data_IF_962842866747
#
_entry.id   IF_962842866747
#
_cell.length_a   1.000
_cell.length_b   1.000
_cell.length_c   1.000
_cell.angle_alpha   90.00
_cell.angle_beta   90.00
_cell.angle_gamma   90.00
#
_symmetry.space_group_name_H-M   'P 1'
#
loop_
_entity.id
_entity.type
_entity.pdbx_description
1 polymer ?
#
# COMPACT_ATOMS: atom_id res chain seq x y z
N UNK A 1 -3.29 -33.34 4.06
CA UNK A 1 -2.89 -32.25 3.38
C UNK A 1 -2.90 -30.50 4.17
N UNK A 2 -1.46 -30.48 4.20
CA UNK A 2 -1.41 -29.11 5.47
C UNK A 2 -1.43 -27.70 4.75
N UNK A 3 -2.06 -26.77 4.35
CA UNK A 3 -1.61 -25.72 4.27
C UNK A 3 -1.72 -25.05 6.21
N UNK A 4 -0.90 -23.91 6.22
CA UNK A 4 -0.55 -22.85 5.45
C UNK A 4 0.91 -22.30 6.00
N UNK A 5 1.79 -22.27 4.95
CA UNK A 5 3.16 -21.68 5.31
C UNK A 5 2.87 -19.81 5.87
N UNK A 6 2.45 -19.11 7.06
CA UNK A 6 2.80 -17.97 7.17
C UNK A 6 4.49 -17.38 7.05
N UNK A 7 4.34 -16.87 5.88
CA UNK A 7 5.85 -16.07 5.92
C UNK A 7 5.90 -14.61 6.12
N UNK A 8 5.41 -14.36 7.48
CA UNK A 8 5.57 -13.08 8.16
C UNK A 8 7.13 -12.94 8.14
N UNK A 9 7.31 -12.16 7.22
CA UNK A 9 9.14 -11.42 7.28
C UNK A 9 8.71 -10.78 7.82
N UNK A 10 9.21 -10.71 9.13
CA UNK A 10 9.19 -9.63 9.94
C UNK A 10 9.83 -8.69 9.62
N UNK A 11 9.26 -7.43 9.33
CA UNK A 11 9.50 -6.11 8.88
C UNK A 11 10.10 -5.52 9.94
N UNK A 12 11.19 -5.28 10.66
CA UNK A 12 11.70 -4.84 12.02
C UNK A 12 11.65 -2.89 11.43
N UNK A 13 9.96 -2.97 11.06
CA UNK A 13 9.51 -1.84 11.18
C UNK A 13 10.27 -0.64 12.20
N UNK A 14 10.37 0.92 12.25
CA UNK A 14 10.80 1.83 13.35
C UNK A 14 9.43 2.08 13.53
N UNK A 15 9.38 2.44 14.81
CA UNK A 15 8.02 2.63 15.65
C UNK A 15 6.96 3.46 14.74
N UNK A 16 5.97 2.87 14.72
CA UNK A 16 4.35 3.58 14.44
C UNK A 16 4.21 4.42 13.59
N UNK A 17 5.57 4.94 12.38
CA UNK A 17 4.81 5.94 11.26
C UNK A 17 3.30 5.44 10.54
N UNK A 18 2.73 6.71 11.14
CA UNK A 18 1.28 6.37 10.41
C UNK A 18 1.66 7.45 9.31
N UNK A 19 1.15 6.50 8.13
CA UNK A 19 0.89 6.96 6.62
C UNK A 19 -0.27 7.39 6.70
N UNK A 20 -0.30 8.72 5.60
CA UNK A 20 -2.00 9.16 5.36
C UNK A 20 -1.93 8.88 3.40
N UNK A 21 -2.86 7.81 3.44
CA UNK A 21 -2.78 7.75 1.99
C UNK A 21 -4.70 8.50 1.54
N UNK A 22 -4.04 9.06 0.19
CA UNK A 22 -5.27 9.79 -0.62
C UNK A 22 -5.43 9.47 -1.94
N UNK A 23 -6.86 8.82 -1.78
CA UNK A 23 -7.14 8.52 -3.42
C UNK A 23 -8.18 9.69 -3.70
N UNK A 24 -7.00 10.40 -5.07
CA UNK A 24 -7.35 11.06 -5.70
C UNK A 24 -8.65 10.58 -6.91
N UNK A 25 -8.72 9.33 -6.89
CA UNK A 25 -9.47 9.22 -7.99
C UNK A 25 -10.76 8.97 -7.95
N UNK A 26 -11.03 8.95 -6.63
CA UNK A 26 -12.77 8.15 -6.16
C UNK A 26 -12.49 9.37 -4.73
N UNK A 27 -12.82 10.52 -5.30
CA UNK A 27 -13.86 11.67 -4.11
C UNK A 27 -12.96 12.26 -3.06
N UNK A 28 -11.66 11.69 -3.44
CA UNK A 28 -10.34 12.15 -1.85
C UNK A 28 -10.38 11.39 -0.61
N UNK A 29 -11.10 9.67 -0.71
CA UNK A 29 -10.86 9.46 0.22
C UNK A 29 -9.54 9.00 1.00
N UNK A 30 -9.43 9.55 1.80
CA UNK A 30 -8.60 9.71 3.20
C UNK A 30 -8.47 8.67 4.29
N UNK A 31 -7.63 7.92 3.86
CA UNK A 31 -6.97 6.85 5.68
C UNK A 31 -6.05 6.98 6.03
N UNK A 32 -5.50 6.87 7.44
CA UNK A 32 -4.19 6.36 8.43
C UNK A 32 -4.37 5.33 8.48
N UNK A 33 -3.09 4.86 7.80
CA UNK A 33 -2.83 3.78 8.48
C UNK A 33 -1.45 3.27 8.33
N UNK A 34 -0.92 2.49 9.28
CA UNK A 34 0.65 1.92 9.28
C UNK A 34 1.00 1.55 8.15
N UNK A 35 2.38 1.64 8.20
CA UNK A 35 3.23 1.14 6.63
C UNK A 35 2.88 -0.08 6.34
N UNK A 36 2.72 -1.23 7.50
CA UNK A 36 2.11 -2.54 7.10
C UNK A 36 0.67 -2.95 6.45
N UNK A 37 0.07 -1.68 6.66
CA UNK A 37 -1.53 -1.64 6.01
C UNK A 37 -1.95 -1.19 4.90
N UNK A 38 -0.80 -0.28 4.58
CA UNK A 38 -0.90 0.01 3.40
C UNK A 38 -1.18 -0.67 1.48
N UNK A 39 -0.41 -1.54 1.97
CA UNK A 39 -0.83 -2.95 0.75
C UNK A 39 -2.12 -3.06 0.73
N UNK A 40 -2.91 -3.66 1.97
CA UNK A 40 -4.13 -3.96 2.42
C UNK A 40 -5.16 -2.87 1.86
N UNK A 41 -4.47 -1.38 2.46
CA UNK A 41 -5.55 -0.72 2.24
C UNK A 41 -5.98 -0.19 0.99
N UNK A 42 -4.61 -0.14 0.17
CA UNK A 42 -5.00 0.35 -1.42
C UNK A 42 -5.00 -0.54 -1.92
N UNK A 43 -5.17 -1.64 -1.75
CA UNK A 43 -5.75 -3.26 -2.66
C UNK A 43 -7.17 -2.69 -2.37
N UNK A 44 -7.39 -2.74 -1.36
CA UNK A 44 -9.46 -2.80 -0.81
C UNK A 44 -10.00 -1.06 -1.74
N UNK A 45 -9.35 -0.14 -1.76
CA UNK A 45 -9.75 0.69 -2.76
C UNK A 45 -9.31 0.28 -3.93
N UNK A 46 -8.56 -0.04 -4.63
CA UNK A 46 -8.35 -0.44 -6.03
C UNK A 46 -9.30 -1.35 -6.55
N UNK A 47 -10.08 -2.54 -5.50
CA UNK A 47 -10.88 -3.51 -6.26
C UNK A 47 -12.31 -3.00 -6.03
N UNK A 48 -12.62 -1.58 -5.85
CA UNK A 48 -13.71 -1.40 -6.39
C UNK A 48 -14.00 -0.68 -8.05
N UNK A 49 -12.84 -0.33 -8.24
CA UNK A 49 -13.19 -0.66 -10.10
C UNK A 49 -12.27 -1.63 -10.52
N UNK A 50 -12.01 -2.88 -9.94
CA UNK A 50 -12.18 -4.15 -11.19
C UNK A 50 -10.86 -4.04 -11.63
N UNK A 51 -9.44 -2.92 -11.31
CA UNK A 51 -8.28 -3.15 -11.68
C UNK A 51 -7.19 -4.39 -10.93
N UNK A 52 -7.27 -5.36 -11.35
CA UNK A 52 -6.07 -6.19 -10.57
C UNK A 52 -5.22 -5.96 -11.64
N UNK A 53 -4.73 -4.61 -11.29
CA UNK A 53 -3.34 -3.95 -12.41
C UNK A 53 -2.23 -4.76 -11.80
N UNK A 54 -0.70 -5.29 -12.63
CA UNK A 54 0.08 -5.61 -12.26
C UNK A 54 0.93 -4.43 -11.40
N UNK A 55 0.29 -3.39 -11.54
CA UNK A 55 1.14 -2.08 -10.50
C UNK A 55 0.62 -1.83 -9.39
N UNK A 56 -0.31 -2.40 -8.98
CA UNK A 56 -1.15 -2.51 -7.37
C UNK A 56 -0.03 -3.32 -6.75
N UNK A 57 0.56 -4.61 -7.59
CA UNK A 57 1.21 -5.60 -6.88
C UNK A 57 2.79 -4.95 -6.69
N UNK A 58 3.06 -4.23 -7.59
CA UNK A 58 4.54 -3.94 -7.74
C UNK A 58 4.39 -2.43 -6.30
N UNK A 59 3.60 -1.68 -6.30
CA UNK A 59 3.25 -0.75 -5.31
C UNK A 59 3.48 -1.15 -3.87
N UNK A 60 2.28 -2.44 -3.53
CA UNK A 60 2.85 -3.29 -2.80
C UNK A 60 3.78 -3.79 -2.69
N UNK A 61 4.45 -4.07 -3.30
CA UNK A 61 6.05 -4.73 -2.73
C UNK A 61 6.86 -3.54 -2.62
N UNK A 62 6.93 -2.68 -3.29
CA UNK A 62 7.66 -1.38 -3.12
C UNK A 62 7.12 -0.82 -2.06
N UNK A 63 6.08 -0.56 -1.23
CA UNK A 63 6.26 -0.70 0.39
C UNK A 63 6.33 -1.37 1.46
N UNK A 64 5.77 -2.66 1.14
CA UNK A 64 6.43 -3.87 1.59
C UNK A 64 8.05 -3.47 2.13
N UNK A 65 8.74 -3.37 0.91
CA UNK A 65 10.12 -3.10 1.27
C UNK A 65 10.76 -2.21 1.25
N UNK A 66 9.95 -1.54 1.83
CA UNK A 66 10.89 -0.15 2.01
C UNK A 66 11.03 1.17 0.82
N UNK A 67 11.01 0.03 -0.46
CA UNK A 67 11.61 0.88 -1.52
C UNK A 67 10.89 2.23 -1.15
N UNK A 68 10.37 3.65 -1.42
CA UNK A 68 9.54 4.77 -1.32
C UNK A 68 9.86 5.54 -2.47
N UNK A 69 10.96 5.94 -3.18
CA UNK A 69 11.23 6.21 -4.27
C UNK A 69 10.23 5.40 -5.62
N UNK A 70 10.36 3.61 -5.33
CA UNK A 70 9.31 3.40 -6.41
C UNK A 70 7.89 3.23 -5.56
N UNK A 71 7.43 3.09 -4.37
CA UNK A 71 6.43 3.43 -3.80
C UNK A 71 5.25 4.90 -4.46
N UNK A 72 6.20 5.71 -4.51
CA UNK A 72 6.02 7.21 -4.91
C UNK A 72 6.14 7.46 -6.49
N UNK A 73 6.25 7.15 -7.28
CA UNK A 73 6.30 6.53 -8.47
C UNK A 73 5.18 6.17 -9.04
N UNK A 74 4.94 4.99 -8.36
CA UNK A 74 3.71 4.00 -8.03
C UNK A 74 2.47 4.57 -8.01
N UNK A 75 2.48 5.58 -6.97
CA UNK A 75 1.62 6.19 -5.85
C UNK A 75 1.23 7.63 -7.41
N UNK A 76 2.08 7.99 -7.42
CA UNK A 76 1.73 9.46 -8.89
C UNK A 76 1.07 8.22 -9.99
N UNK A 77 1.13 7.06 -10.89
CA UNK A 77 0.64 6.33 -11.42
C UNK A 77 -0.90 6.23 -11.06
N UNK A 78 -1.04 5.85 -10.17
CA UNK A 78 -1.93 5.00 -9.21
C UNK A 78 -2.82 6.37 -9.23
N UNK A 79 -2.53 7.50 -9.21
CA UNK A 79 -3.07 8.79 -8.33
C UNK A 79 -3.43 8.57 -6.60
N UNK A 80 -2.73 8.01 -6.06
CA UNK A 80 -2.65 8.24 -4.71
C UNK A 80 -1.41 8.57 -4.03
N UNK A 81 -1.64 9.28 -3.01
CA UNK A 81 -0.97 10.31 -2.41
C UNK A 81 -0.58 9.49 -1.22
N UNK A 82 0.80 9.97 -0.94
CA UNK A 82 1.17 9.23 0.32
C UNK A 82 2.13 9.82 1.15
N UNK A 83 1.53 10.48 2.11
CA UNK A 83 2.27 11.37 3.32
C UNK A 83 2.46 10.74 4.27
N UNK A 84 3.94 11.05 5.66
CA UNK A 84 3.97 10.91 6.67
C UNK A 84 3.04 11.86 7.66
N UNK A 85 2.22 11.42 8.81
CA UNK A 85 1.62 12.27 9.37
C UNK A 85 2.42 12.59 10.40
#
# INVERSE_FOLDING_TARGET
MKTPACLTRHHKLPPAATYQLTDRLHAGRVVQVPADAIPVTVSAWLSEPGVHSPLVREFADAVGAGDWPAALALGDWLSIDIAVA
#
